data_IF_747717357925
#
_entry.id   IF_747717357925
#
_cell.length_a   1.000
_cell.length_b   1.000
_cell.length_c   1.000
_cell.angle_alpha   90.00
_cell.angle_beta   90.00
_cell.angle_gamma   90.00
#
_symmetry.space_group_name_H-M   'P 1'
#
loop_
_entity.id
_entity.type
_entity.pdbx_description
1 polymer ?
#
# COMPACT_ATOMS: atom_id res chain seq x y z
N UNK A 1 -8.85 3.49 -11.70
CA UNK A 1 -10.26 4.22 -11.11
C UNK A 1 -11.12 3.33 -10.31
N UNK A 2 -11.81 2.47 -11.40
CA UNK A 2 -12.87 1.79 -10.67
C UNK A 2 -12.89 1.01 -9.21
N UNK A 3 -11.14 0.09 -9.63
CA UNK A 3 -10.86 -0.54 -8.26
C UNK A 3 -10.72 0.65 -7.18
N UNK A 4 -10.49 1.45 -7.18
CA UNK A 4 -10.17 2.25 -6.19
C UNK A 4 -11.64 2.93 -5.54
N UNK A 5 -12.66 3.10 -6.24
CA UNK A 5 -13.90 3.41 -6.25
C UNK A 5 -14.72 2.00 -4.91
N UNK A 6 -14.53 1.02 -5.41
CA UNK A 6 -14.58 -0.43 -5.21
C UNK A 6 -14.16 -0.29 -4.00
N UNK A 7 -12.90 -0.71 -3.68
CA UNK A 7 -11.74 -0.61 -2.25
C UNK A 7 -12.63 0.64 -1.23
N UNK A 8 -12.75 1.55 -2.19
CA UNK A 8 -13.19 2.75 -1.15
C UNK A 8 -14.48 1.99 -0.27
N UNK A 9 -15.68 1.67 -1.38
CA UNK A 9 -16.97 1.18 -0.66
C UNK A 9 -16.70 0.12 -0.10
N UNK A 10 -15.99 -0.60 0.17
CA UNK A 10 -15.23 -1.78 0.96
C UNK A 10 -14.79 -0.87 2.29
N UNK A 11 -14.21 -0.08 2.21
CA UNK A 11 -13.57 0.50 3.25
C UNK A 11 -14.89 1.47 4.11
N UNK A 12 -15.70 1.77 3.54
CA UNK A 12 -16.71 2.91 3.66
C UNK A 12 -18.05 1.98 4.03
N UNK A 13 -17.93 0.85 4.24
CA UNK A 13 -19.02 0.14 5.37
C UNK A 13 -19.33 -0.22 6.56
N UNK A 14 -18.82 1.21 6.92
CA UNK A 14 -19.60 1.71 8.51
C UNK A 14 -21.59 2.08 7.71
N UNK A 15 -21.65 2.69 6.71
CA UNK A 15 -22.70 3.33 6.54
C UNK A 15 -23.71 2.12 5.70
N UNK A 16 -23.96 1.10 5.56
CA UNK A 16 -24.36 -0.20 5.69
C UNK A 16 -25.41 -0.79 6.83
N UNK A 17 -24.77 -0.42 7.87
CA UNK A 17 -25.33 -0.89 8.99
C UNK A 17 -26.55 -0.30 9.44
N UNK A 18 -27.19 1.02 8.98
CA UNK A 18 -28.05 1.56 9.36
C UNK A 18 -28.75 2.34 7.59
N UNK A 19 -30.33 1.65 7.23
CA UNK A 19 -31.00 2.07 6.43
C UNK A 19 -30.91 1.74 4.95
N UNK A 20 -32.00 1.08 4.71
CA UNK A 20 -32.11 0.53 3.28
C UNK A 20 -32.35 1.06 2.31
N UNK A 21 -31.98 0.48 0.97
CA UNK A 21 -32.59 0.23 -0.13
C UNK A 21 -31.92 -0.43 -1.05
N UNK A 22 -32.18 -1.68 -1.45
CA UNK A 22 -31.91 -2.90 -2.29
C UNK A 22 -32.16 -2.36 -4.03
N UNK A 23 -31.36 -1.82 -5.01
CA UNK A 23 -31.34 -2.82 -6.18
C UNK A 23 -30.18 -1.90 -7.09
N UNK A 24 -29.37 -2.25 -8.18
CA UNK A 24 -28.90 -1.97 -8.90
C UNK A 24 -27.32 -1.76 -9.20
N UNK A 25 -26.65 -0.53 -7.59
CA UNK A 25 -25.47 -0.26 -8.20
C UNK A 25 -24.47 -0.80 -6.82
N UNK A 26 -25.55 -1.21 -5.97
CA UNK A 26 -25.43 -1.78 -4.46
C UNK A 26 -24.47 -3.34 -4.95
N UNK A 27 -25.12 -4.22 -5.47
CA UNK A 27 -25.18 -5.04 -6.15
C UNK A 27 -23.84 -5.71 -6.86
N UNK A 28 -24.06 -4.67 -8.07
CA UNK A 28 -22.69 -4.44 -8.62
C UNK A 28 -21.37 -4.70 -8.39
N UNK A 29 -21.23 -3.60 -7.10
CA UNK A 29 -20.72 -3.35 -6.64
C UNK A 29 -20.07 -4.73 -5.63
N UNK A 30 -20.64 -5.21 -4.99
CA UNK A 30 -21.11 -6.28 -4.03
C UNK A 30 -20.56 -7.40 -4.91
N UNK A 31 -21.02 -7.69 -6.02
CA UNK A 31 -20.39 -8.74 -6.86
C UNK A 31 -18.96 -8.68 -6.94
N UNK A 32 -18.33 -7.30 -7.38
CA UNK A 32 -16.98 -6.94 -8.22
C UNK A 32 -16.11 -6.96 -6.66
N UNK A 33 -16.81 -6.76 -5.51
CA UNK A 33 -15.88 -6.61 -3.89
C UNK A 33 -15.98 -8.42 -4.07
N UNK A 34 -17.03 -8.94 -3.95
CA UNK A 34 -16.74 -10.27 -3.42
C UNK A 34 -16.06 -11.45 -4.71
N UNK A 35 -15.70 -10.49 -5.98
CA UNK A 35 -14.52 -11.25 -7.04
C UNK A 35 -13.27 -10.81 -6.76
N UNK A 36 -13.13 -9.34 -6.15
CA UNK A 36 -11.36 -8.82 -5.39
C UNK A 36 -11.45 -9.98 -4.36
N UNK A 37 -12.22 -10.18 -3.23
CA UNK A 37 -11.87 -10.90 -2.04
C UNK A 37 -11.89 -12.40 -2.30
N UNK A 38 -12.35 -12.61 -3.59
CA UNK A 38 -12.05 -14.04 -3.87
C UNK A 38 -10.72 -14.18 -4.54
N UNK A 39 -10.19 -13.20 -5.29
CA UNK A 39 -9.22 -13.37 -5.61
C UNK A 39 -7.63 -13.29 -4.18
N UNK A 40 -7.78 -12.65 -3.19
CA UNK A 40 -7.21 -12.12 -1.99
C UNK A 40 -6.55 -13.65 -1.79
N UNK A 41 -5.57 -14.53 -2.26
CA UNK A 41 -5.04 -15.57 -2.10
C UNK A 41 -5.63 -16.44 -1.27
N UNK A 42 -6.59 -16.96 -1.35
CA UNK A 42 -7.51 -18.28 -0.73
C UNK A 42 -8.02 -17.80 0.89
N UNK A 43 -8.28 -16.36 1.20
CA UNK A 43 -8.28 -16.39 2.66
C UNK A 43 -9.63 -15.99 3.04
N UNK A 44 -10.63 -16.52 2.11
CA UNK A 44 -12.18 -16.58 2.53
C UNK A 44 -12.36 -17.71 1.70
N UNK A 45 -12.92 -18.64 2.36
CA UNK A 45 -13.61 -20.19 1.84
C UNK A 45 -15.46 -19.67 2.13
N UNK A 46 -16.17 -19.55 1.37
CA UNK A 46 -17.20 -19.53 1.28
C UNK A 46 -18.26 -18.09 0.82
N UNK A 47 -19.15 -18.19 0.49
CA UNK A 47 -19.46 -16.71 0.16
C UNK A 47 -19.91 -15.96 1.11
N UNK A 48 -19.42 -14.47 1.18
CA UNK A 48 -19.37 -13.98 1.95
C UNK A 48 -21.08 -12.86 2.40
N UNK A 49 -21.79 -13.26 2.92
CA UNK A 49 -23.15 -13.41 3.09
C UNK A 49 -22.93 -12.14 4.39
N UNK A 50 -22.88 -10.53 3.72
CA UNK A 50 -22.94 -9.54 4.42
C UNK A 50 -23.60 -9.10 5.58
N UNK A 51 -25.32 -10.02 5.12
CA UNK A 51 -26.30 -9.34 6.04
C UNK A 51 -26.34 -10.22 7.12
N UNK A 52 -25.19 -11.81 7.20
CA UNK A 52 -25.24 -12.36 8.42
C UNK A 52 -23.73 -12.27 9.49
N UNK A 53 -22.90 -11.74 8.54
CA UNK A 53 -21.51 -11.71 9.50
C UNK A 53 -20.90 -13.01 9.00
N UNK A 54 -21.50 -13.47 7.91
CA UNK A 54 -20.85 -15.53 8.14
C UNK A 54 -19.75 -15.14 7.15
N UNK A 55 -18.82 -16.11 7.56
CA UNK A 55 -17.29 -16.21 6.95
C UNK A 55 -16.20 -16.40 7.45
N UNK A 56 -15.49 -17.30 7.43
CA UNK A 56 -13.87 -17.20 8.33
C UNK A 56 -12.86 -16.15 7.57
N UNK A 57 -11.77 -15.78 8.76
CA UNK A 57 -10.68 -15.13 8.10
C UNK A 57 -9.64 -16.24 8.69
N UNK A 58 -8.67 -16.28 7.22
CA UNK A 58 -7.53 -17.48 8.17
C UNK A 58 -7.55 -18.80 8.91
N UNK A 59 -8.93 -19.33 8.32
CA UNK A 59 -9.65 -20.83 8.73
C UNK A 59 -10.27 -20.30 10.31
N UNK A 60 -10.62 -18.92 10.76
CA UNK A 60 -11.13 -18.32 12.16
C UNK A 60 -12.62 -17.83 11.85
N UNK A 61 -13.57 -18.89 12.37
CA UNK A 61 -14.86 -17.83 12.31
C UNK A 61 -14.75 -15.96 12.48
N UNK A 62 -15.63 -15.60 12.15
CA UNK A 62 -15.98 -13.97 12.58
C UNK A 62 -16.62 -14.07 13.73
N UNK A 63 -17.42 -15.16 14.38
CA UNK A 63 -17.70 -14.93 15.90
C UNK A 63 -16.88 -15.23 17.08
N UNK A 64 -15.88 -15.92 16.72
CA UNK A 64 -14.60 -16.38 17.50
C UNK A 64 -13.33 -15.37 17.31
N UNK A 65 -13.53 -14.32 16.46
CA UNK A 65 -12.16 -13.67 16.18
C UNK A 65 -11.64 -13.09 17.76
N UNK A 66 -10.37 -12.71 17.78
CA UNK A 66 -9.83 -12.15 19.46
C UNK A 66 -9.59 -10.46 18.63
N UNK A 67 -9.17 -9.77 19.65
CA UNK A 67 -9.07 -8.45 19.68
C UNK A 67 -7.56 -8.57 18.42
N UNK A 68 -6.45 -9.38 18.87
CA UNK A 68 -5.19 -9.27 17.71
C UNK A 68 -5.99 -9.35 16.61
N UNK A 69 -6.86 -10.46 16.36
CA UNK A 69 -7.35 -11.24 14.95
C UNK A 69 -7.85 -9.61 13.87
N UNK A 70 -8.62 -9.21 15.00
CA UNK A 70 -9.04 -7.73 14.43
C UNK A 70 -8.49 -7.02 13.98
N UNK A 71 -7.44 -6.57 14.72
CA UNK A 71 -6.13 -5.42 14.17
C UNK A 71 -5.42 -6.17 13.12
N UNK A 72 -5.48 -7.74 12.77
CA UNK A 72 -4.48 -8.06 11.64
C UNK A 72 -5.79 -7.85 10.14
N UNK A 73 -6.83 -8.46 10.58
CA UNK A 73 -7.71 -7.77 9.54
C UNK A 73 -7.89 -6.15 8.75
N UNK A 74 -7.82 -5.20 10.21
CA UNK A 74 -7.97 -3.85 10.04
C UNK A 74 -6.31 -3.41 9.63
N UNK A 75 -5.33 -4.23 9.61
CA UNK A 75 -3.44 -3.95 8.98
C UNK A 75 -3.72 -4.29 7.71
N UNK A 76 -4.49 -5.57 7.09
CA UNK A 76 -4.45 -6.18 5.88
C UNK A 76 -5.15 -5.16 4.97
N UNK A 77 -6.29 -4.63 5.51
CA UNK A 77 -7.50 -3.57 4.59
C UNK A 77 -6.62 -2.48 4.51
N UNK A 78 -5.88 -1.69 5.31
CA UNK A 78 -5.48 -0.81 5.21
C UNK A 78 -4.19 -0.86 4.38
N UNK A 79 -3.56 -1.97 4.55
CA UNK A 79 -1.90 -2.02 3.48
C UNK A 79 -2.11 -2.27 2.23
N UNK A 80 -3.72 -3.08 1.59
CA UNK A 80 -4.11 -3.45 0.08
C UNK A 80 -4.71 -1.78 0.27
N UNK A 81 -5.93 -1.29 0.84
CA UNK A 81 -5.64 0.37 0.38
C UNK A 81 -4.89 1.02 0.26
N UNK A 82 -3.98 0.98 0.87
CA UNK A 82 -2.67 2.13 0.55
C UNK A 82 -1.97 1.58 -0.92
N UNK A 83 -1.37 0.13 -1.30
CA UNK A 83 -1.39 -0.17 -2.34
C UNK A 83 -2.29 0.27 -3.57
N UNK A 84 -3.52 -0.32 -3.36
CA UNK A 84 -4.60 0.52 -4.42
C UNK A 84 -4.77 1.73 -4.97
N UNK A 85 -4.39 2.53 -3.85
CA UNK A 85 -4.32 3.63 -3.85
C UNK A 85 -3.28 4.87 -4.49
N UNK A 86 -2.09 4.07 -4.11
CA UNK A 86 -0.97 4.54 -4.99
C UNK A 86 -1.21 4.19 -6.25
N UNK A 87 -1.55 3.11 -6.59
CA UNK A 87 -1.63 2.88 -8.16
C UNK A 87 -2.83 3.71 -8.97
N UNK A 88 -3.79 3.75 -8.11
CA UNK A 88 -4.53 4.68 -8.33
C UNK A 88 -4.63 5.78 -8.82
N UNK A 89 -3.80 6.89 -8.10
CA UNK A 89 -2.70 7.91 -7.74
C UNK A 89 -2.08 7.99 -8.94
N UNK A 90 -0.77 6.98 -9.35
CA UNK A 90 0.09 6.81 -10.10
C UNK A 90 -0.57 7.08 -11.60
N UNK A 91 -1.72 6.18 -11.93
CA UNK A 91 -2.52 6.19 -12.86
C UNK A 91 -3.35 7.14 -13.92
N UNK A 92 -3.58 8.25 -12.73
CA UNK A 92 -3.95 9.52 -12.95
C UNK A 92 -3.26 10.59 -13.07
N UNK A 93 -1.85 10.81 -12.36
CA UNK A 93 -0.72 11.60 -12.10
C UNK A 93 0.36 11.46 -12.89
N UNK A 94 0.30 10.35 -13.80
CA UNK A 94 1.57 9.97 -14.62
C UNK A 94 1.38 10.66 -15.70
N UNK A 95 2.70 10.95 -16.61
CA UNK A 95 2.44 11.57 -17.85
C UNK A 95 2.58 10.20 -18.66
N UNK A 96 2.16 10.62 -19.98
CA UNK A 96 2.04 9.69 -21.09
C UNK A 96 2.97 8.72 -21.54
N UNK A 97 4.27 9.42 -21.63
CA UNK A 97 5.86 8.96 -22.38
C UNK A 97 6.88 7.86 -21.79
N UNK A 98 6.09 7.64 -20.29
CA UNK A 98 6.87 6.63 -19.53
C UNK A 98 7.26 5.67 -20.13
N UNK A 99 8.19 4.91 -19.44
CA UNK A 99 8.64 3.44 -20.07
C UNK A 99 8.03 2.58 -19.15
N UNK A 100 6.81 1.80 -19.84
CA UNK A 100 5.54 1.61 -18.37
C UNK A 100 6.35 0.08 -17.95
N UNK A 101 7.50 -0.46 -18.27
CA UNK A 101 7.17 -1.94 -17.33
C UNK A 101 8.67 -1.38 -16.56
N UNK A 102 9.78 -0.42 -16.67
CA UNK A 102 10.60 0.27 -16.12
C UNK A 102 9.47 0.78 -14.78
N UNK A 103 8.76 1.73 -15.31
CA UNK A 103 7.32 2.44 -13.98
C UNK A 103 6.69 1.76 -13.24
N UNK A 104 6.17 0.31 -13.72
CA UNK A 104 5.25 -0.52 -12.75
C UNK A 104 6.47 -1.58 -12.32
N UNK A 105 7.52 -1.57 -12.39
CA UNK A 105 8.77 -2.36 -11.60
C UNK A 105 8.92 -1.34 -10.24
N UNK A 106 9.29 0.05 -10.76
CA UNK A 106 8.93 1.35 -9.60
C UNK A 106 8.06 1.12 -8.43
N UNK A 107 6.92 1.00 -8.97
CA UNK A 107 5.67 1.22 -8.39
C UNK A 107 5.50 -0.43 -7.54
N UNK A 108 5.85 -1.41 -7.58
CA UNK A 108 5.89 -2.39 -7.10
C UNK A 108 6.97 -2.52 -6.44
N UNK A 109 7.82 -2.34 -6.45
CA UNK A 109 9.00 -1.75 -5.50
C UNK A 109 8.98 -0.83 -3.90
N UNK A 110 8.07 -0.19 -4.27
CA UNK A 110 7.11 0.16 -3.14
C UNK A 110 6.24 -0.17 -1.91
N UNK A 111 6.00 -1.56 -2.64
CA UNK A 111 5.47 -2.55 -1.11
C UNK A 111 6.44 -3.91 -1.23
N UNK A 112 6.65 -4.33 -0.18
CA UNK A 112 6.60 -5.65 0.11
C UNK A 112 6.12 -6.98 -0.76
N UNK A 113 7.00 -7.73 -1.76
CA UNK A 113 6.28 -8.44 -2.65
C UNK A 113 4.98 -8.04 -3.78
N UNK A 114 5.06 -6.23 -3.97
CA UNK A 114 4.73 -5.45 -4.69
C UNK A 114 4.82 -6.25 -6.41
N UNK A 115 5.68 -6.27 -7.03
CA UNK A 115 5.54 -7.05 -8.15
C UNK A 115 4.95 -8.73 -8.56
N UNK A 116 4.62 -8.92 -7.34
CA UNK A 116 3.51 -10.12 -7.83
C UNK A 116 1.85 -9.90 -8.09
N UNK A 117 1.84 -9.15 -7.05
CA UNK A 117 0.15 -8.48 -6.55
C UNK A 117 -0.27 -7.68 -6.11
N UNK A 118 -0.91 -5.97 -6.04
CA UNK A 118 -0.74 -5.38 -5.72
C UNK A 118 -1.58 -5.88 -4.27
N UNK A 119 -2.88 -6.81 -4.52
CA UNK A 119 -3.98 -6.58 -3.67
C UNK A 119 -3.60 -8.17 -2.78
N UNK A 120 -2.73 -8.70 -2.89
CA UNK A 120 -2.38 -9.68 -1.62
C UNK A 120 -1.61 -9.26 -0.72
N UNK A 121 -1.63 -9.08 0.42
CA UNK A 121 -0.71 -8.42 1.34
C UNK A 121 -0.38 -10.04 2.36
N UNK A 122 0.70 -9.74 2.82
CA UNK A 122 1.02 -10.86 3.56
C UNK A 122 0.82 -10.42 4.77
N UNK A 123 -0.05 -11.06 6.23
CA UNK A 123 0.24 -10.66 7.37
C UNK A 123 2.01 -10.60 7.85
N UNK A 124 2.75 -11.92 8.02
CA UNK A 124 4.18 -11.78 7.95
C UNK A 124 4.67 -10.44 7.60
N UNK A 125 4.01 -10.10 6.45
CA UNK A 125 4.71 -8.96 6.05
C UNK A 125 4.35 -7.39 7.20
N UNK A 126 3.49 -7.51 8.12
CA UNK A 126 3.20 -6.68 8.74
C UNK A 126 4.76 -6.34 9.27
N UNK A 127 4.52 -4.56 9.92
CA UNK A 127 5.90 -3.92 9.81
C UNK A 127 7.12 -4.11 9.02
N UNK A 128 6.94 -4.41 8.04
CA UNK A 128 8.06 -4.48 6.61
C UNK A 128 7.22 -3.17 5.94
N UNK A 129 7.79 -2.73 4.83
CA UNK A 129 7.42 -1.20 3.72
C UNK A 129 7.82 -0.18 3.97
N UNK A 130 7.42 0.72 4.08
CA UNK A 130 7.15 2.09 4.58
C UNK A 130 6.79 2.12 6.27
N UNK A 131 6.12 1.27 6.30
CA UNK A 131 5.69 1.17 7.72
C UNK A 131 6.99 0.13 8.90
N UNK A 132 8.36 -0.25 8.46
CA UNK A 132 8.89 -0.74 8.94
C UNK A 132 10.03 0.05 10.20
N UNK A 133 10.75 -0.29 10.59
CA UNK A 133 11.24 0.25 12.41
C UNK A 133 12.35 1.17 12.02
N UNK A 134 13.09 0.49 11.39
CA UNK A 134 14.21 0.97 10.71
C UNK A 134 14.38 1.58 9.53
N UNK A 135 14.87 2.50 9.88
CA UNK A 135 14.64 3.96 8.58
C UNK A 135 15.44 3.26 7.28
N UNK A 136 16.77 2.74 7.52
CA UNK A 136 16.95 2.12 6.56
C UNK A 136 16.30 0.91 5.45
N UNK A 137 15.58 0.07 6.36
CA UNK A 137 15.01 -1.04 5.52
C UNK A 137 13.89 -0.46 5.23
N UNK A 138 13.08 0.78 5.41
CA UNK A 138 12.12 1.84 4.85
C UNK A 138 12.51 2.49 3.88
N UNK A 139 13.96 2.72 3.26
CA UNK A 139 14.77 3.71 2.63
C UNK A 139 14.60 3.22 1.29
N UNK A 140 14.54 1.66 0.87
CA UNK A 140 14.45 1.44 -0.31
C UNK A 140 13.00 1.27 -0.82
N UNK A 141 11.48 1.46 -0.13
CA UNK A 141 10.39 1.40 -0.46
C UNK A 141 10.24 3.11 -0.52
N UNK A 142 10.61 3.85 -0.18
CA UNK A 142 10.21 5.28 0.17
C UNK A 142 11.21 6.09 -1.06
N UNK A 143 12.23 5.61 -1.44
CA UNK A 143 12.63 5.97 -3.18
C UNK A 143 12.41 5.36 -4.14
N UNK A 144 11.62 4.27 -3.83
CA UNK A 144 11.20 3.80 -5.15
C UNK A 144 9.93 4.47 -5.52
N UNK A 145 8.90 5.08 -4.14
CA UNK A 145 7.57 5.87 -4.48
C UNK A 145 8.41 7.41 -4.69
N UNK A 146 9.33 7.92 -4.03
CA UNK A 146 9.98 9.00 -4.92
C UNK A 146 10.53 9.15 -5.97
N UNK A 147 11.39 8.26 -6.78
CA UNK A 147 11.17 7.76 -7.92
C UNK A 147 9.73 7.14 -8.90
N UNK A 148 8.77 7.41 -8.46
CA UNK A 148 7.41 7.30 -9.36
C UNK A 148 6.94 8.62 -9.08
N UNK A 149 6.89 9.18 -8.10
CA UNK A 149 6.43 10.49 -8.22
C UNK A 149 7.22 11.79 -9.22
N UNK A 150 8.27 11.01 -9.74
CA UNK A 150 8.88 12.07 -10.29
C UNK A 150 8.27 12.30 -11.59
N UNK A 151 7.33 10.86 -11.94
CA UNK A 151 6.88 10.78 -12.98
C UNK A 151 5.81 11.67 -13.42
N UNK A 152 5.17 11.98 -12.06
CA UNK A 152 3.78 12.80 -11.96
C UNK A 152 3.83 13.92 -12.49
N UNK A 153 2.35 14.54 -13.35
CA UNK A 153 2.17 15.77 -13.79
C UNK A 153 2.41 16.90 -12.96
N UNK A 154 2.57 18.14 -13.45
CA UNK A 154 2.55 19.60 -12.78
C UNK A 154 3.93 19.98 -12.16
N UNK A 155 3.72 20.73 -11.32
CA UNK A 155 4.96 21.50 -10.72
C UNK A 155 5.61 20.57 -9.91
N UNK A 156 6.49 20.33 -10.02
CA UNK A 156 7.66 19.13 -9.75
C UNK A 156 8.54 20.11 -8.72
N UNK A 157 8.42 19.77 -7.13
CA UNK A 157 9.25 20.12 -6.14
C UNK A 157 10.15 19.77 -6.16
N UNK A 158 11.47 21.07 -5.21
CA UNK A 158 12.70 20.59 -5.69
C UNK A 158 13.14 19.36 -5.29
N UNK A 159 13.13 18.78 -4.51
CA UNK A 159 13.41 17.60 -3.47
C UNK A 159 13.14 16.68 -4.40
N UNK A 160 11.82 16.57 -4.85
CA UNK A 160 11.51 15.43 -6.22
C UNK A 160 12.61 15.14 -7.14
N UNK A 161 13.10 16.32 -8.07
CA UNK A 161 14.43 16.30 -8.35
C UNK A 161 15.66 16.28 -8.02
N UNK A 162 16.23 16.45 -6.54
CA UNK A 162 17.14 16.20 -5.94
C UNK A 162 17.82 15.18 -6.30
N UNK A 163 18.72 14.87 -6.35
CA UNK A 163 19.74 13.62 -5.89
C UNK A 163 20.82 13.41 -5.28
N UNK A 164 21.28 12.53 -4.27
CA UNK A 164 22.19 12.78 -3.71
C UNK A 164 23.31 11.92 -3.77
N UNK A 165 24.38 11.99 -4.57
CA UNK A 165 24.90 11.08 -5.04
C UNK A 165 26.12 10.36 -3.69
N UNK A 166 26.18 11.01 -2.53
CA UNK A 166 26.87 10.78 -1.57
C UNK A 166 26.21 9.91 -0.56
N UNK A 167 24.53 9.56 -0.64
CA UNK A 167 23.77 8.73 0.04
C UNK A 167 23.02 9.37 1.50
N UNK A 168 22.18 9.37 1.79
CA UNK A 168 21.35 9.64 3.08
C UNK A 168 21.51 9.20 4.08
N UNK A 169 22.38 10.09 5.02
CA UNK A 169 21.90 9.88 6.59
C UNK A 169 20.66 9.94 7.31
N UNK A 170 20.85 9.43 8.54
CA UNK A 170 19.06 9.28 9.00
C UNK A 170 18.45 10.49 9.34
N UNK A 171 19.05 11.51 9.22
CA UNK A 171 18.63 13.42 9.58
C UNK A 171 17.89 13.70 7.89
N UNK A 172 19.17 13.18 7.00
CA UNK A 172 18.60 13.54 5.53
C UNK A 172 17.61 13.39 5.30
N UNK A 173 17.18 11.68 5.00
CA UNK A 173 16.62 10.43 5.03
C UNK A 173 14.53 10.97 5.78
N UNK A 174 14.67 11.46 6.99
CA UNK A 174 13.60 11.72 7.79
C UNK A 174 13.52 13.14 6.91
N UNK A 175 14.10 13.69 6.80
CA UNK A 175 13.39 15.25 5.99
C UNK A 175 13.19 14.79 4.80
N UNK A 176 13.62 14.04 3.67
CA UNK A 176 13.14 13.43 2.75
C UNK A 176 11.47 12.85 3.17
N UNK A 177 11.44 12.10 3.65
CA UNK A 177 10.37 11.26 4.46
C UNK A 177 8.91 11.98 4.47
N UNK A 178 9.04 12.85 5.14
CA UNK A 178 7.97 14.16 5.25
C UNK A 178 8.11 15.05 4.23
N UNK A 179 8.95 14.87 3.39
CA UNK A 179 8.72 16.09 1.68
C UNK A 179 7.71 14.99 1.18
N UNK A 180 8.26 14.04 0.96
CA UNK A 180 7.28 12.63 -0.16
C UNK A 180 6.07 12.38 0.72
N UNK A 181 5.66 12.26 1.98
CA UNK A 181 4.87 12.04 2.59
C UNK A 181 3.77 13.36 2.16
N UNK A 182 3.98 14.12 2.54
CA UNK A 182 3.48 15.44 2.28
C UNK A 182 3.09 15.82 0.72
N UNK A 183 3.79 15.84 -0.17
CA UNK A 183 3.35 15.36 -1.47
C UNK A 183 2.61 14.54 -2.02
N UNK A 184 2.65 13.25 -1.15
CA UNK A 184 2.02 12.27 -1.51
C UNK A 184 0.25 12.21 -1.67
N UNK A 185 0.49 12.89 0.32
CA UNK A 185 -1.27 13.06 0.39
C UNK A 185 -1.73 14.59 -0.13
N UNK A 186 -1.10 15.31 -0.07
CA UNK A 186 -0.98 16.62 -1.34
C UNK A 186 -2.08 16.32 -2.68
N UNK A 187 -0.93 15.85 -3.35
CA UNK A 187 -1.41 15.16 -4.90
C UNK A 187 -2.71 13.69 -4.53
N UNK A 188 -2.60 12.89 -3.51
CA UNK A 188 -4.15 12.25 -3.45
C UNK A 188 -5.01 13.50 -3.60
N UNK A 189 -5.28 13.98 -2.51
CA UNK A 189 -6.25 14.64 -2.00
C UNK A 189 -6.90 15.62 -3.21
N UNK A 190 -5.42 16.29 -3.90
CA UNK A 190 -6.31 16.90 -5.20
C UNK A 190 -6.91 16.27 -5.95
N UNK A 191 -6.54 15.11 -6.17
CA UNK A 191 -7.07 13.91 -7.29
C UNK A 191 -8.48 13.33 -6.80
N UNK A 192 -8.37 13.29 -5.81
CA UNK A 192 -9.36 12.20 -4.72
C UNK A 192 -10.21 12.99 -3.95
N UNK A 193 -9.99 14.41 -3.60
CA UNK A 193 -10.64 14.92 -2.50
C UNK A 193 -11.11 14.46 -1.40
N UNK A 194 -9.95 13.75 -0.91
CA UNK A 194 -10.04 13.23 0.87
C UNK A 194 -8.68 12.54 0.85
N UNK A 195 -8.46 12.39 2.37
CA UNK A 195 -7.10 12.07 2.82
C UNK A 195 -6.77 10.14 2.26
N UNK A 196 -5.71 9.98 1.77
CA UNK A 196 -5.07 8.67 1.33
C UNK A 196 -5.35 8.03 2.75
N UNK A 197 -5.06 6.65 2.77
CA UNK A 197 -5.13 5.65 3.71
C UNK A 197 -3.21 5.48 3.68
N UNK A 198 -3.11 5.39 4.82
CA UNK A 198 -1.58 5.45 5.09
C UNK A 198 -1.00 3.84 5.99
N UNK A 199 0.32 3.46 5.58
CA UNK A 199 0.87 2.23 6.18
C UNK A 199 0.64 2.10 7.66
N UNK A 200 0.64 1.07 8.08
CA UNK A 200 0.10 0.83 9.78
C UNK A 200 1.26 -0.12 10.49
N UNK A 201 1.68 0.50 11.66
CA UNK A 201 1.86 -0.88 11.89
C UNK A 201 1.55 -1.70 12.82
N UNK A 202 1.66 -3.03 12.83
CA UNK A 202 0.83 -3.95 13.69
C UNK A 202 1.60 -3.87 15.25
N UNK A 203 1.09 -3.97 16.29
CA UNK A 203 1.78 -3.59 17.44
C UNK A 203 2.12 -4.81 17.77
N UNK A 204 1.66 -5.69 17.45
CA UNK A 204 1.93 -7.19 17.93
C UNK A 204 2.30 -7.87 16.92
N UNK A 205 3.33 -8.93 17.25
CA UNK A 205 4.09 -9.85 16.08
C UNK A 205 2.93 -10.98 15.64
N UNK A 206 2.83 -10.84 14.20
CA UNK A 206 1.59 -12.02 13.67
C UNK A 206 3.16 -13.17 13.75
N UNK A 207 1.85 -14.22 13.71
CA UNK A 207 3.09 -15.38 14.18
C UNK A 207 3.77 -15.96 12.64
N UNK A 208 4.57 -16.46 12.83
CA UNK A 208 5.61 -16.12 11.36
C UNK A 208 5.46 -17.08 10.65
N UNK A 209 5.46 -16.79 9.03
CA UNK A 209 6.16 -17.73 7.82
C UNK A 209 6.98 -16.95 7.06
N UNK A 210 7.05 -15.42 6.92
CA UNK A 210 7.29 -14.36 6.11
C UNK A 210 9.21 -13.99 6.37
N UNK A 211 9.45 -14.39 4.88
CA UNK A 211 10.46 -13.98 4.71
C UNK A 211 10.78 -12.99 3.80
N UNK A 212 11.28 -11.72 4.27
CA UNK A 212 12.13 -10.59 3.49
C UNK A 212 12.73 -10.73 2.49
N UNK A 213 12.58 -9.55 1.65
CA UNK A 213 12.95 -9.76 -0.01
C UNK A 213 14.60 -9.13 0.65
N UNK A 214 15.26 -9.97 0.02
CA UNK A 214 16.76 -9.15 0.37
C UNK A 214 16.92 -7.75 -0.13
N UNK A 215 16.66 -6.72 0.08
CA UNK A 215 17.15 -5.87 -0.33
C UNK A 215 18.91 -5.50 -0.28
N UNK A 216 19.26 -5.38 -1.40
CA UNK A 216 20.84 -5.47 -1.57
C UNK A 216 21.24 -4.22 -1.14
N UNK A 217 21.34 -3.64 -0.65
CA UNK A 217 21.39 -2.00 -0.58
C UNK A 217 22.22 -1.24 0.71
N UNK A 218 23.02 -2.04 1.18
CA UNK A 218 24.03 -1.39 2.62
C UNK A 218 25.51 -1.81 2.28
N UNK A 219 25.88 -0.40 2.73
CA UNK A 219 27.53 -0.31 2.99
C UNK A 219 27.57 -0.07 4.47
N UNK A 220 27.17 -0.86 4.97
CA UNK A 220 27.35 -0.33 6.40
C UNK A 220 28.41 0.33 7.01
N UNK A 221 29.75 0.32 6.47
CA UNK A 221 30.60 0.74 6.89
C UNK A 221 30.10 2.39 7.87
N UNK A 222 29.32 3.18 6.95
CA UNK A 222 29.17 4.56 7.48
C UNK A 222 27.65 4.58 7.99
N UNK A 223 26.65 4.39 8.07
CA UNK A 223 25.63 4.35 8.41
C UNK A 223 24.95 5.27 7.13
N UNK A 224 24.95 5.44 6.16
CA UNK A 224 25.03 6.17 5.01
C UNK A 224 24.02 5.29 3.98
N UNK A 225 22.59 5.33 3.20
CA UNK A 225 21.95 4.85 2.63
C UNK A 225 22.10 5.14 1.07
N UNK A 226 22.59 4.37 0.46
CA UNK A 226 23.09 4.81 -0.95
C UNK A 226 22.04 3.60 -2.28
N UNK A 227 21.57 4.42 -2.56
CA UNK A 227 20.53 3.39 -3.53
C UNK A 227 20.78 3.19 -5.02
N UNK A 228 22.00 2.00 -4.74
CA UNK A 228 22.28 1.57 -5.91
C UNK A 228 21.71 1.13 -6.96
N UNK A 229 19.98 1.28 -6.99
CA UNK A 229 19.50 1.09 -8.43
C UNK A 229 19.82 1.84 -9.32
N UNK A 230 20.18 3.13 -9.10
CA UNK A 230 20.36 4.22 -9.95
C UNK A 230 21.87 3.79 -10.63
N UNK A 231 22.63 3.47 -10.09
CA UNK A 231 23.72 2.90 -10.76
C UNK A 231 23.98 1.53 -11.77
N UNK A 232 23.01 0.81 -12.07
CA UNK A 232 22.77 -0.15 -13.14
C UNK A 232 21.91 -0.05 -14.02
N UNK A 233 22.23 1.29 -14.41
CA UNK A 233 22.08 1.70 -15.72
C UNK A 233 23.08 2.11 -16.96
#
# INVERSE_FOLDING_TARGET
MLLHQEWQALLTLPYLWDSGNVETKSALVHEKVQHLMAGCCGEFDGGINVDKLQGSWQGKEFGTLTLNDKKEILWETSEMGFHLEVHALDQCASVANIDKEAHKADIGRCFPHGQAYPVCVNLGSANFSLAHRSWLEQASYLFSLHKVMQSWKGDQPSFIMASNPDGYTEVAYLELEKQVTVHYTDTFFLYFGHAPTLPQQLKHEPNPSYVPEVCQHISMLQQVYKDISEWEK
#
